data_IF_541738053241
#
_entry.id   IF_541738053241
#
_cell.length_a   1.000
_cell.length_b   1.000
_cell.length_c   1.000
_cell.angle_alpha   90.00
_cell.angle_beta   90.00
_cell.angle_gamma   90.00
#
_symmetry.space_group_name_H-M   'P 1'
#
loop_
_entity.id
_entity.type
_entity.pdbx_description
1 polymer ?
#
# COMPACT_ATOMS: atom_id res chain seq x y z
N UNK A 1 18.22 -6.75 16.61
CA UNK A 1 18.33 -5.08 16.53
C UNK A 1 16.49 -4.60 16.98
N UNK A 2 16.81 -3.15 17.46
CA UNK A 2 15.40 -2.96 18.24
C UNK A 2 14.82 -2.41 16.99
N UNK A 3 13.60 -1.95 16.75
CA UNK A 3 12.86 -1.65 15.62
C UNK A 3 12.89 -0.06 16.17
N UNK A 4 13.57 0.73 15.45
CA UNK A 4 13.32 2.38 15.72
C UNK A 4 12.11 2.88 14.46
N UNK A 5 11.93 2.38 13.59
CA UNK A 5 10.60 2.56 12.75
C UNK A 5 9.73 1.71 12.32
N UNK A 6 8.42 2.13 11.89
CA UNK A 6 7.30 1.43 11.42
C UNK A 6 7.04 1.59 10.28
N UNK A 7 7.21 1.46 8.56
CA UNK A 7 6.91 2.01 7.72
C UNK A 7 5.61 1.32 7.09
N UNK A 8 3.98 2.17 7.23
CA UNK A 8 3.17 1.99 6.42
C UNK A 8 3.08 2.18 5.28
N UNK A 9 2.62 0.60 4.80
CA UNK A 9 1.75 1.11 3.42
C UNK A 9 0.08 1.83 3.87
N UNK A 10 -0.09 2.71 2.89
CA UNK A 10 -1.20 2.93 3.13
C UNK A 10 -2.38 2.36 2.78
N UNK A 11 -2.77 2.14 1.28
CA UNK A 11 -4.06 1.82 0.92
C UNK A 11 -4.04 0.05 1.46
N UNK A 12 -5.08 -0.50 1.95
CA UNK A 12 -5.05 -1.79 2.26
C UNK A 12 -4.57 -1.80 3.66
N UNK A 13 -3.77 -1.19 4.28
CA UNK A 13 -2.89 -1.12 5.61
C UNK A 13 -3.78 0.11 6.47
N UNK A 14 -3.75 1.17 6.09
CA UNK A 14 -4.32 2.35 7.23
C UNK A 14 -5.95 2.37 6.37
N UNK A 15 -5.80 2.39 5.14
CA UNK A 15 -7.15 2.88 4.95
C UNK A 15 -7.91 2.09 3.84
N UNK A 16 -8.77 1.59 4.26
CA UNK A 16 -10.00 0.65 3.46
C UNK A 16 -10.25 0.91 2.12
N UNK A 17 -9.52 0.77 1.08
CA UNK A 17 -9.61 1.42 -0.10
C UNK A 17 -9.27 0.39 -0.81
N UNK A 18 -8.57 -0.56 -0.96
CA UNK A 18 -8.42 -1.92 -1.96
C UNK A 18 -9.60 -2.21 -2.67
N UNK A 19 -10.44 -2.45 -1.64
CA UNK A 19 -11.86 -2.81 -2.12
C UNK A 19 -12.59 -1.59 -2.93
N UNK A 20 -12.42 -0.05 -3.01
CA UNK A 20 -13.07 0.56 -3.88
C UNK A 20 -12.07 1.10 -5.43
N UNK A 21 -10.39 0.28 -5.22
CA UNK A 21 -10.07 0.50 -6.37
C UNK A 21 -10.06 -0.89 -6.70
N UNK A 22 -10.59 -1.94 -6.51
CA UNK A 22 -10.68 -2.98 -7.38
C UNK A 22 -12.03 -2.94 -8.33
N UNK A 23 -12.73 -2.27 -7.32
CA UNK A 23 -14.47 -2.19 -7.82
C UNK A 23 -14.15 -1.04 -9.39
N UNK A 24 -13.74 0.39 -9.38
CA UNK A 24 -13.32 1.12 -10.08
C UNK A 24 -12.39 0.65 -11.22
N UNK A 25 -11.70 -0.51 -10.93
CA UNK A 25 -10.47 -1.18 -11.71
C UNK A 25 -12.12 -2.00 -12.84
N UNK A 26 -12.69 -2.71 -12.02
CA UNK A 26 -13.43 -4.07 -12.69
C UNK A 26 -14.24 -3.23 -13.95
N UNK A 27 -15.06 -2.11 -13.17
CA UNK A 27 -16.40 -0.82 -13.95
C UNK A 27 -15.76 -0.52 -14.93
N UNK A 28 -14.68 0.55 -14.91
CA UNK A 28 -13.83 0.77 -16.08
C UNK A 28 -13.52 0.23 -17.10
N UNK A 29 -13.09 -1.47 -16.67
CA UNK A 29 -12.85 -2.17 -17.79
C UNK A 29 -13.96 -2.48 -18.18
N UNK A 30 -15.23 -2.45 -17.95
CA UNK A 30 -16.34 -3.17 -18.06
C UNK A 30 -17.16 -1.92 -19.22
N UNK A 31 -16.93 -1.14 -19.10
CA UNK A 31 -17.29 0.27 -19.54
C UNK A 31 -17.01 0.74 -20.93
N UNK A 32 -15.59 0.35 -20.57
CA UNK A 32 -14.66 0.43 -22.08
C UNK A 32 -14.62 -0.69 -23.16
N UNK A 33 -15.54 -1.44 -22.49
CA UNK A 33 -15.29 -3.25 -23.17
C UNK A 33 -14.40 -3.79 -23.07
N UNK A 34 -13.59 -3.69 -22.13
CA UNK A 34 -12.13 -4.64 -21.93
C UNK A 34 -12.23 -5.91 -20.69
N UNK A 35 -11.94 -7.27 -21.08
CA UNK A 35 -12.05 -8.41 -20.45
C UNK A 35 -11.35 -8.51 -19.22
N UNK A 36 -11.29 -7.70 -18.49
CA UNK A 36 -10.49 -8.29 -17.30
C UNK A 36 -10.89 -8.72 -16.58
N UNK A 37 -10.28 -9.66 -15.70
CA UNK A 37 -10.20 -10.51 -14.86
C UNK A 37 -10.23 -9.77 -12.99
N UNK A 38 -10.87 -10.21 -12.47
CA UNK A 38 -10.22 -10.15 -10.89
C UNK A 38 -9.34 -9.85 -10.62
N UNK A 39 -8.56 -11.65 -10.68
CA UNK A 39 -6.71 -11.76 -11.16
C UNK A 39 -6.06 -10.90 -11.56
N UNK A 40 -6.37 -10.25 -12.29
CA UNK A 40 -5.98 -9.44 -12.81
C UNK A 40 -5.63 -7.89 -12.20
N UNK A 41 -6.82 -7.10 -11.49
CA UNK A 41 -6.59 -6.47 -11.09
C UNK A 41 -6.05 -6.55 -9.73
N UNK A 42 -5.81 -7.92 -8.93
CA UNK A 42 -5.83 -8.03 -7.63
C UNK A 42 -4.13 -8.11 -7.67
N UNK A 43 -3.58 -8.29 -8.54
CA UNK A 43 -2.13 -7.92 -9.33
C UNK A 43 -1.71 -6.82 -9.33
N UNK A 44 -2.66 -5.71 -9.61
CA UNK A 44 -2.20 -4.19 -9.84
C UNK A 44 -1.98 -3.85 -8.58
N UNK A 45 -2.50 -3.97 -7.25
CA UNK A 45 -2.27 -3.42 -6.30
C UNK A 45 -0.97 -3.33 -5.37
N UNK A 46 -0.70 -1.84 -5.46
CA UNK A 46 0.88 -1.13 -4.96
C UNK A 46 1.52 -1.57 -6.02
N UNK A 47 1.39 -1.83 -7.41
CA UNK A 47 2.12 -2.48 -8.44
C UNK A 47 2.92 -0.85 -9.37
N UNK A 48 4.04 -0.98 -9.37
CA UNK A 48 4.60 0.04 -10.48
C UNK A 48 3.96 -0.48 -12.17
N UNK A 49 3.77 1.14 -12.42
CA UNK A 49 2.89 1.53 -13.44
C UNK A 49 3.31 0.99 -14.76
N UNK A 50 4.76 0.92 -15.20
CA UNK A 50 5.37 -0.22 -16.03
C UNK A 50 4.69 -1.64 -16.23
N UNK A 51 4.93 -1.71 -15.09
CA UNK A 51 4.39 -3.62 -14.88
C UNK A 51 3.08 -3.78 -15.02
N UNK A 52 2.21 -3.08 -14.34
CA UNK A 52 0.62 -2.59 -13.95
C UNK A 52 0.22 -2.52 -15.93
N UNK A 53 1.00 -1.61 -16.24
CA UNK A 53 0.71 -1.32 -18.08
C UNK A 53 0.83 -2.58 -19.12
N UNK A 54 2.21 -3.47 -18.50
CA UNK A 54 2.43 -4.56 -19.16
C UNK A 54 1.18 -5.81 -18.85
N UNK A 55 0.79 -6.16 -17.95
CA UNK A 55 -0.44 -7.12 -16.82
C UNK A 55 -1.86 -6.52 -17.70
N UNK A 56 -2.10 -5.05 -17.50
CA UNK A 56 -3.24 -5.10 -18.48
C UNK A 56 -3.24 -4.77 -19.83
N UNK A 57 -2.14 -4.71 -20.67
CA UNK A 57 -2.77 -4.54 -22.12
C UNK A 57 -2.14 -5.72 -22.55
N UNK A 58 -1.36 -6.54 -21.69
CA UNK A 58 -1.69 -8.69 -22.13
C UNK A 58 -3.10 -8.98 -22.28
N UNK A 59 -3.74 -8.36 -20.95
CA UNK A 59 -5.13 -9.19 -20.48
C UNK A 59 -5.68 -8.66 -21.48
N UNK A 60 -5.81 -7.36 -22.10
CA UNK A 60 -6.58 -6.51 -23.05
C UNK A 60 -6.53 -7.03 -24.39
N UNK A 61 -5.96 -7.54 -24.36
CA UNK A 61 -4.58 -8.08 -25.78
C UNK A 61 -5.19 -6.45 -27.25
N UNK A 62 -4.80 -5.59 -26.12
CA UNK A 62 -4.75 -4.11 -26.45
C UNK A 62 -3.66 -3.41 -26.40
N UNK A 63 -2.69 -2.50 -26.68
CA UNK A 63 -1.78 -1.49 -26.47
C UNK A 63 -2.42 -0.02 -26.04
N UNK A 64 -2.27 0.33 -24.99
CA UNK A 64 -2.72 1.30 -24.53
C UNK A 64 -4.16 0.87 -23.45
N UNK A 65 -4.51 -0.38 -23.06
CA UNK A 65 -5.34 -0.56 -22.59
C UNK A 65 -5.48 -0.08 -20.90
N UNK A 66 -4.27 -0.10 -20.65
CA UNK A 66 -4.17 0.16 -18.73
C UNK A 66 -4.17 1.75 -18.85
N UNK A 67 -3.79 2.84 -19.72
CA UNK A 67 -3.89 4.17 -19.73
C UNK A 67 -5.45 4.91 -20.01
N UNK A 68 -6.10 4.18 -20.59
CA UNK A 68 -7.71 4.07 -21.37
C UNK A 68 -8.53 3.72 -19.91
N UNK A 69 -8.33 2.83 -19.48
CA UNK A 69 -9.20 2.37 -18.03
C UNK A 69 -8.61 2.74 -17.16
N UNK A 70 -7.23 3.14 -16.61
CA UNK A 70 -7.13 3.89 -15.46
C UNK A 70 -7.24 5.14 -15.43
N UNK A 71 -7.52 6.17 -16.64
CA UNK A 71 -8.40 7.10 -16.88
C UNK A 71 -9.48 7.18 -16.39
N UNK A 72 -10.29 6.21 -16.73
CA UNK A 72 -11.71 6.25 -16.88
C UNK A 72 -12.17 5.99 -15.05
N UNK A 73 -11.18 4.61 -14.52
CA UNK A 73 -11.28 4.20 -13.24
C UNK A 73 -10.84 5.51 -12.12
N UNK A 74 -10.04 6.61 -12.47
CA UNK A 74 -9.58 7.85 -11.86
C UNK A 74 -10.73 8.64 -11.79
N UNK A 75 -11.63 8.84 -12.76
CA UNK A 75 -12.64 9.60 -13.17
C UNK A 75 -13.66 9.28 -11.73
N UNK A 76 -14.31 7.75 -11.89
CA UNK A 76 -15.22 7.21 -11.06
C UNK A 76 -14.58 7.38 -9.64
N UNK A 77 -13.63 6.95 -9.11
CA UNK A 77 -13.30 7.25 -7.98
C UNK A 77 -13.22 8.67 -7.37
N UNK A 78 -12.69 9.58 -8.56
CA UNK A 78 -13.47 10.90 -7.63
C UNK A 78 -14.94 11.75 -7.83
N UNK A 79 -15.43 10.71 -8.80
CA UNK A 79 -16.96 11.08 -8.32
C UNK A 79 -17.47 10.51 -7.02
N UNK A 80 -17.14 9.22 -7.01
CA UNK A 80 -17.44 8.38 -5.69
C UNK A 80 -16.63 9.44 -4.27
N UNK A 81 -15.25 9.89 -4.17
CA UNK A 81 -14.68 10.47 -2.98
C UNK A 81 -15.73 12.31 -3.36
N UNK A 82 -16.82 12.40 -4.01
CA UNK A 82 -17.35 13.84 -4.02
C UNK A 82 -18.31 13.43 -3.00
N UNK A 83 -19.16 12.60 -2.60
CA UNK A 83 -20.14 11.86 -2.18
C UNK A 83 -19.63 11.43 -0.62
N UNK A 84 -18.34 10.72 -0.86
CA UNK A 84 -18.01 9.90 0.19
C UNK A 84 -16.42 9.68 0.57
N UNK A 85 -16.05 9.19 1.64
CA UNK A 85 -14.81 9.54 2.19
C UNK A 85 -14.00 8.28 2.12
N UNK A 86 -12.76 7.98 2.61
CA UNK A 86 -11.81 7.28 3.04
C UNK A 86 -12.67 6.12 3.95
N UNK A 87 -12.47 4.96 4.73
CA UNK A 87 -12.74 4.58 5.66
C UNK A 87 -11.56 4.52 6.33
N UNK A 88 -10.84 4.21 7.94
CA UNK A 88 -9.90 3.44 7.86
C UNK A 88 -9.91 1.88 7.89
N UNK A 89 -9.27 1.17 7.56
CA UNK A 89 -9.17 -0.39 8.41
C UNK A 89 -9.21 -0.28 9.58
N UNK A 90 -10.12 -1.90 10.26
CA UNK A 90 -10.56 -2.26 11.66
C UNK A 90 -9.05 -2.16 12.32
N UNK A 91 -9.18 -1.67 13.24
CA UNK A 91 -8.17 -1.58 14.50
C UNK A 91 -7.03 -0.35 14.14
N UNK A 92 -7.12 -0.14 13.24
CA UNK A 92 -5.83 1.36 12.78
C UNK A 92 -5.62 2.27 14.07
N UNK A 93 -7.27 2.58 14.61
CA UNK A 93 -6.92 3.92 15.33
C UNK A 93 -6.67 3.75 16.35
N UNK A 94 -7.25 2.43 16.68
CA UNK A 94 -6.46 1.67 18.57
C UNK A 94 -5.41 1.73 18.49
N UNK A 95 -4.43 0.99 17.42
CA UNK A 95 -2.93 0.69 17.30
C UNK A 95 -2.16 2.05 17.56
N UNK A 96 -3.09 2.98 16.60
CA UNK A 96 -2.75 4.39 16.12
C UNK A 96 -1.79 4.80 17.87
N UNK A 97 -3.08 5.42 18.80
CA UNK A 97 -3.86 5.29 19.94
C UNK A 97 -2.54 4.68 21.19
N UNK A 98 -2.35 3.57 20.74
CA UNK A 98 -1.64 2.76 21.83
C UNK A 98 0.12 2.67 21.27
N UNK A 99 0.14 3.19 19.86
CA UNK A 99 1.32 3.03 19.77
C UNK A 99 1.98 5.02 19.96
N UNK A 100 1.12 5.32 20.39
CA UNK A 100 1.65 7.08 20.38
C UNK A 100 2.90 7.32 20.83
N UNK A 101 3.15 6.58 22.32
CA UNK A 101 3.79 7.24 23.21
C UNK A 101 4.86 5.82 23.24
N UNK A 102 5.32 5.42 21.87
CA UNK A 102 6.55 4.05 21.44
C UNK A 102 7.64 5.26 21.20
N UNK A 103 9.07 4.90 21.68
CA UNK A 103 10.16 5.60 20.54
C UNK A 103 10.26 4.84 19.49
N UNK A 104 9.52 4.85 18.52
CA UNK A 104 9.46 4.45 17.57
C UNK A 104 8.71 5.61 16.42
N UNK A 105 9.55 6.12 15.63
CA UNK A 105 8.83 6.54 14.10
C UNK A 105 7.67 6.10 13.42
N UNK A 106 7.08 6.54 12.64
CA UNK A 106 5.82 6.16 11.98
C UNK A 106 5.56 6.89 10.83
N UNK A 107 5.76 6.41 9.34
CA UNK A 107 6.00 6.50 8.28
C UNK A 107 5.08 5.53 7.41
N UNK A 108 4.70 6.77 6.55
CA UNK A 108 3.73 6.20 5.73
C UNK A 108 4.49 5.91 4.13
N UNK A 109 4.45 4.98 3.45
CA UNK A 109 5.17 4.67 2.26
C UNK A 109 4.22 4.07 1.59
N UNK A 110 3.96 4.86 0.64
CA UNK A 110 2.75 4.28 -0.33
C UNK A 110 3.14 4.57 -1.82
N UNK A 111 2.42 3.64 -2.61
CA UNK A 111 2.38 3.98 -4.30
C UNK A 111 1.60 5.29 -4.32
N UNK A 112 0.89 5.73 -3.74
CA UNK A 112 -0.04 6.68 -3.66
C UNK A 112 0.59 8.13 -4.21
N UNK A 113 0.04 9.27 -4.38
CA UNK A 113 0.41 10.88 -4.30
C UNK A 113 -0.34 11.02 -3.15
N UNK A 114 0.89 11.99 -2.45
CA UNK A 114 0.52 12.71 -1.11
C UNK A 114 -0.91 13.69 -1.11
N UNK A 115 -0.63 14.43 -2.32
CA UNK A 115 -2.00 15.89 -2.70
C UNK A 115 -2.99 14.61 -2.35
N UNK A 116 -3.24 13.47 -3.29
CA UNK A 116 -4.55 12.42 -3.29
C UNK A 116 -5.05 12.03 -1.79
N UNK A 117 -3.96 11.68 -1.04
CA UNK A 117 -4.07 11.13 0.30
C UNK A 117 -3.78 11.99 1.74
N UNK A 118 -3.43 12.82 1.68
CA UNK A 118 -2.94 13.61 3.02
C UNK A 118 -4.40 14.53 3.23
N UNK A 119 -5.29 14.81 2.41
CA UNK A 119 -6.19 15.44 2.99
C UNK A 119 -7.34 14.09 3.90
N UNK A 120 -7.45 12.91 2.80
CA UNK A 120 -8.07 12.26 3.43
C UNK A 120 -7.36 11.87 5.26
N UNK A 121 -6.40 11.36 5.17
CA UNK A 121 -5.76 11.52 6.57
C UNK A 121 -6.13 12.29 7.68
N UNK A 122 -6.22 13.70 7.10
CA UNK A 122 -6.38 14.88 7.85
C UNK A 122 -7.72 14.90 8.35
N UNK A 123 -8.64 14.83 7.68
CA UNK A 123 -10.37 14.45 7.77
C UNK A 123 -10.41 13.32 8.67
N UNK A 124 -9.60 12.25 8.10
CA UNK A 124 -9.70 10.85 9.51
C UNK A 124 -9.10 11.09 10.88
N UNK A 125 -8.40 12.37 10.88
CA UNK A 125 -8.02 12.68 12.50
C UNK A 125 -6.68 12.00 12.68
N UNK A 126 -6.04 11.48 11.67
CA UNK A 126 -4.93 10.68 11.89
C UNK A 126 -3.38 10.97 11.89
N UNK A 127 -3.55 12.01 10.52
CA UNK A 127 -2.10 12.59 9.74
C UNK A 127 -1.12 13.15 10.96
N UNK A 128 -1.27 13.42 12.00
CA UNK A 128 -0.54 13.65 13.41
C UNK A 128 -0.27 12.13 14.01
N UNK A 129 -0.45 11.55 13.83
CA UNK A 129 0.06 10.08 14.27
C UNK A 129 1.63 9.74 13.52
N UNK A 130 1.90 10.19 12.15
CA UNK A 130 2.99 10.06 11.07
C UNK A 130 3.90 11.35 11.10
N UNK A 131 5.21 10.93 11.19
CA UNK A 131 6.24 11.74 11.31
C UNK A 131 6.64 11.89 9.92
N UNK A 132 6.43 10.95 8.85
CA UNK A 132 6.51 11.53 7.28
C UNK A 132 5.89 10.66 6.47
N UNK A 133 5.39 10.81 5.25
CA UNK A 133 5.19 10.28 3.94
C UNK A 133 6.29 10.26 2.91
N UNK A 134 6.15 9.22 2.64
CA UNK A 134 6.88 8.83 1.46
C UNK A 134 6.26 8.37 0.49
N UNK A 135 6.47 8.60 -0.84
CA UNK A 135 5.63 7.90 -2.10
C UNK A 135 6.76 7.36 -3.25
N UNK A 136 6.41 6.61 -4.14
CA UNK A 136 6.55 6.15 -5.01
C UNK A 136 6.95 7.45 -6.04
N UNK A 137 6.58 8.59 -5.82
CA UNK A 137 7.14 9.42 -6.16
C UNK A 137 8.53 10.21 -6.38
N UNK A 138 8.95 9.86 -5.30
CA UNK A 138 10.35 10.16 -5.01
C UNK A 138 11.68 9.30 -5.18
N UNK A 139 10.84 8.06 -6.23
CA UNK A 139 11.99 7.13 -6.58
C UNK A 139 11.81 6.81 -8.14
N UNK A 140 12.79 6.11 -8.00
CA UNK A 140 12.72 5.79 -10.18
C UNK A 140 11.94 4.76 -10.08
N UNK A 141 11.42 3.35 -9.54
CA UNK A 141 10.76 2.37 -9.80
C UNK A 141 9.94 2.19 -8.04
N UNK A 142 8.46 1.97 -8.59
CA UNK A 142 7.72 1.73 -7.38
C UNK A 142 8.12 0.34 -7.42
N UNK A 143 7.09 -0.17 -5.95
CA UNK A 143 7.02 -2.10 -5.59
C UNK A 143 6.81 -2.78 -6.78
N UNK A 144 6.69 -3.61 -6.91
CA UNK A 144 7.63 -4.13 -6.12
C UNK A 144 9.00 -4.21 -5.85
N UNK A 145 9.38 -3.48 -6.95
CA UNK A 145 10.92 -2.44 -6.74
C UNK A 145 11.42 -2.29 -5.33
N UNK A 146 12.22 -2.26 -4.52
CA UNK A 146 12.95 -2.06 -3.26
C UNK A 146 12.91 -0.58 -3.30
N UNK A 147 12.98 -0.02 -4.71
CA UNK A 147 13.61 1.70 -3.90
C UNK A 147 12.80 2.52 -3.14
N UNK A 148 11.73 2.72 -2.84
CA UNK A 148 10.74 3.07 -2.09
C UNK A 148 10.96 3.18 -0.51
N UNK A 149 11.12 1.75 -0.24
CA UNK A 149 11.52 1.77 1.16
C UNK A 149 12.97 1.49 1.71
N UNK A 150 13.89 1.75 0.45
CA UNK A 150 15.12 2.22 0.49
C UNK A 150 14.97 3.43 0.85
N UNK A 151 14.56 4.25 0.25
CA UNK A 151 14.53 5.90 0.42
C UNK A 151 14.09 6.18 1.76
N UNK A 152 12.93 5.62 2.13
CA UNK A 152 12.46 5.87 3.04
C UNK A 152 13.35 5.17 4.32
N UNK A 153 14.20 4.21 4.44
CA UNK A 153 15.28 3.73 5.39
C UNK A 153 16.28 4.89 5.27
N UNK A 154 16.68 5.36 3.89
CA UNK A 154 17.52 6.71 4.00
C UNK A 154 17.28 8.24 4.23
N UNK A 155 15.76 7.83 4.09
CA UNK A 155 15.33 9.47 4.30
C UNK A 155 15.05 9.51 6.11
N UNK A 156 15.25 8.17 6.61
CA UNK A 156 15.08 8.23 8.35
C UNK A 156 16.76 8.66 8.87
N UNK A 157 17.86 8.19 8.05
CA UNK A 157 19.26 7.95 8.46
C UNK A 157 19.34 6.45 9.33
N UNK A 158 18.00 5.37 9.08
CA UNK A 158 18.06 4.25 9.58
C UNK A 158 18.65 3.01 8.80
N UNK A 159 18.82 2.21 9.03
CA UNK A 159 19.29 0.65 8.87
C UNK A 159 18.42 0.20 8.40
N UNK A 160 18.30 -0.57 7.46
CA UNK A 160 16.84 -1.90 7.28
C UNK A 160 15.93 -2.62 8.23
N UNK A 161 17.48 -2.79 8.47
CA UNK A 161 16.76 -4.09 9.83
C UNK A 161 16.25 -3.50 11.09
N UNK A 162 16.59 -2.05 11.36
CA UNK A 162 16.06 -1.23 12.44
C UNK A 162 14.44 -0.56 11.74
N UNK A 163 13.83 -0.81 10.57
CA UNK A 163 12.82 -0.72 10.31
C UNK A 163 11.80 -2.09 10.13
N UNK A 164 10.46 -1.76 10.45
CA UNK A 164 9.02 -2.54 10.24
C UNK A 164 8.45 -2.30 9.24
N UNK A 165 8.14 -3.18 8.02
CA UNK A 165 7.53 -2.83 7.39
C UNK A 165 5.82 -3.20 7.56
N UNK A 166 4.61 -2.22 7.82
CA UNK A 166 3.79 -3.47 7.42
C UNK A 166 2.57 -3.24 5.83
N UNK A 167 2.14 -4.33 4.94
CA UNK A 167 1.75 -4.38 4.04
C UNK A 167 0.84 -5.37 4.12
N UNK A 168 0.37 -4.98 2.78
CA UNK A 168 -1.22 -6.07 2.56
C UNK A 168 -1.09 -6.81 1.59
N UNK A 169 -0.26 -6.37 0.48
CA UNK A 169 -0.48 -6.95 -0.88
C UNK A 169 0.92 -7.61 -1.26
N UNK A 170 1.11 -8.29 -2.14
CA UNK A 170 2.34 -9.59 -2.82
C UNK A 170 3.19 -8.26 -3.23
N UNK A 171 2.96 -7.24 -3.74
CA UNK A 171 4.11 -6.13 -4.50
C UNK A 171 4.88 -5.64 -3.15
N UNK A 172 3.98 -5.18 -2.33
CA UNK A 172 4.76 -4.31 -1.40
C UNK A 172 5.39 -5.22 -0.22
N UNK A 173 4.96 -6.14 0.20
CA UNK A 173 5.78 -7.58 0.45
C UNK A 173 7.18 -7.56 0.10
N UNK A 174 6.92 -7.76 -1.48
CA UNK A 174 8.14 -8.05 -1.93
C UNK A 174 9.69 -6.82 -1.99
N UNK A 175 9.03 -5.52 -2.00
CA UNK A 175 9.31 -4.42 -2.09
C UNK A 175 9.92 -4.12 -0.89
N UNK A 176 9.31 -4.31 0.36
CA UNK A 176 10.12 -4.59 1.46
C UNK A 176 11.07 -5.09 1.96
N UNK A 177 10.95 -6.62 1.61
CA UNK A 177 11.77 -7.68 2.09
C UNK A 177 12.96 -7.37 0.83
N UNK A 178 12.94 -6.67 0.09
CA UNK A 178 14.19 -6.73 -1.34
C UNK A 178 15.27 -5.74 -0.74
N UNK A 179 14.21 -4.92 -0.13
CA UNK A 179 15.05 -3.71 0.78
C UNK A 179 15.68 -4.03 1.74
N UNK A 180 15.42 -5.41 2.46
CA UNK A 180 16.46 -5.67 3.80
C UNK A 180 15.69 -5.26 5.02
N UNK A 181 14.04 -4.51 4.68
CA UNK A 181 13.32 -4.45 6.12
C UNK A 181 12.69 -5.60 6.64
N UNK A 182 12.51 -5.81 7.85
CA UNK A 182 11.39 -6.65 8.29
C UNK A 182 9.82 -6.05 7.76
N UNK A 183 9.31 -7.38 7.35
CA UNK A 183 7.93 -7.21 7.00
C UNK A 183 6.89 -7.98 7.95
N UNK A 184 5.72 -7.20 7.73
CA UNK A 184 4.19 -8.08 8.94
C UNK A 184 3.79 -7.65 7.55
N UNK A 185 2.61 -8.58 7.40
CA UNK A 185 1.96 -8.19 6.29
C UNK A 185 0.38 -8.47 6.98
N UNK A 186 -0.60 -7.68 7.22
CA UNK A 186 -1.67 -7.94 7.13
C UNK A 186 -2.35 -7.85 6.16
N UNK A 187 -3.02 -9.48 6.18
CA UNK A 187 -3.73 -9.42 4.86
C UNK A 187 -5.00 -9.25 4.36
N UNK A 188 -5.40 -7.93 2.90
CA UNK A 188 -6.30 -7.51 2.70
C UNK A 188 -7.41 -8.26 1.76
N UNK A 189 -7.13 -8.13 0.67
CA UNK A 189 -7.79 -8.69 -0.74
C UNK A 189 -7.31 -10.01 -0.78
N UNK A 190 -6.22 -10.15 -0.53
CA UNK A 190 -5.16 -11.60 -0.74
C UNK A 190 -4.58 -12.08 -0.01
N UNK A 191 -5.13 -13.51 0.72
CA UNK A 191 -4.01 -13.71 1.53
C UNK A 191 -2.61 -14.57 1.34
N UNK A 192 -1.47 -14.60 2.55
CA UNK A 192 -0.25 -15.10 1.90
C UNK A 192 -0.12 -16.67 1.05
N UNK A 193 1.07 -15.89 0.31
CA UNK A 193 0.93 -17.72 -0.24
C UNK A 193 2.43 -17.73 0.18
N UNK A 194 2.78 -19.32 -0.20
CA UNK A 194 4.17 -19.87 0.84
C UNK A 194 5.36 -19.11 0.64
N UNK A 195 5.38 -18.41 -0.79
CA UNK A 195 6.75 -17.73 -1.30
C UNK A 195 6.28 -17.00 -0.27
N UNK A 196 5.54 -15.89 -0.15
CA UNK A 196 5.35 -14.27 1.14
C UNK A 196 5.73 -14.81 2.36
N UNK A 197 5.05 -16.04 2.89
CA UNK A 197 5.12 -16.61 3.92
C UNK A 197 7.04 -16.86 4.49
N UNK A 198 7.68 -17.04 3.79
CA UNK A 198 9.14 -17.24 3.81
C UNK A 198 9.73 -15.43 3.53
N UNK A 199 8.96 -14.21 3.25
CA UNK A 199 9.39 -13.14 3.27
C UNK A 199 9.02 -12.73 4.59
N UNK A 200 7.53 -12.72 4.97
CA UNK A 200 7.25 -11.67 5.69
C UNK A 200 6.65 -12.88 7.05
N UNK A 201 6.30 -11.99 8.46
CA UNK A 201 5.28 -12.77 9.11
C UNK A 201 3.71 -12.35 8.73
N UNK A 202 3.36 -12.69 8.99
CA UNK A 202 1.58 -12.23 9.48
C UNK A 202 0.98 -12.18 10.08
N UNK A 203 0.14 -11.20 10.08
CA UNK A 203 -0.99 -11.26 11.46
C UNK A 203 -2.49 -10.90 10.79
N UNK A 204 -3.08 -11.75 11.61
CA UNK A 204 -4.80 -10.99 11.17
C UNK A 204 -5.00 -9.84 10.85
N UNK A 205 -4.58 -9.11 12.15
CA UNK A 205 -5.09 -7.72 12.56
C UNK A 205 -3.76 -6.61 12.42
N UNK A 206 -3.94 -5.63 12.52
CA UNK A 206 -2.98 -4.81 12.68
C UNK A 206 -2.51 -4.14 13.78
N UNK A 207 -3.31 -4.61 15.31
CA UNK A 207 -3.15 -4.31 16.21
C UNK A 207 -1.70 -5.50 17.13
N UNK A 208 -1.74 -6.78 16.07
CA UNK A 208 -0.95 -7.68 16.23
C UNK A 208 0.52 -7.19 15.95
N UNK A 209 0.78 -6.37 15.63
CA UNK A 209 2.06 -5.45 15.28
C UNK A 209 2.93 -5.63 15.78
N UNK A 210 2.15 -5.14 16.94
CA UNK A 210 2.67 -4.68 18.21
C UNK A 210 3.48 -5.42 19.05
N UNK A 211 3.26 -6.87 18.81
CA UNK A 211 4.01 -7.52 19.01
C UNK A 211 5.46 -7.98 18.91
N UNK A 212 5.79 -7.59 17.48
CA UNK A 212 6.74 -7.83 16.20
C UNK A 212 7.56 -6.19 16.98
N UNK A 213 7.21 -5.49 17.51
CA UNK A 213 7.88 -4.01 17.76
C UNK A 213 8.73 -4.51 19.16
N UNK A 214 8.51 -5.50 20.13
CA UNK A 214 9.40 -5.86 20.87
C UNK A 214 10.20 -6.74 21.07
N UNK A 215 10.58 -7.00 19.43
CA UNK A 215 11.86 -7.96 19.07
C UNK A 215 12.67 -7.29 18.67
#
# INVERSE_FOLDING_TARGET
MQTKAILFDLDGVILDSEKEYRRFWMQAAEELGYPLTEDVVLRLRSCDSSIARKIVDEAADERGAYDRIRARRKILMKEFLSENTYELKPGVKAFLEKSKDLPVRKVIVTSSRPEEKMPALESLGIGQYFDSFVSVKEVKRGKPFPDVYRFACRKLGLDPGECLAVEDSPNGVRSAYDAGVKVVMVPDLTGPTDELRRMCRVADRIEEVMEYLKK
#
